data_IF_080262925038
#
_entry.id   IF_080262925038
#
_cell.length_a   1.000
_cell.length_b   1.000
_cell.length_c   1.000
_cell.angle_alpha   90.00
_cell.angle_beta   90.00
_cell.angle_gamma   90.00
#
_symmetry.space_group_name_H-M   'P 1'
#
loop_
_entity.id
_entity.type
_entity.pdbx_description
1 polymer ?
#
# COMPACT_ATOMS: atom_id res chain seq x y z
N UNK A 1 -33.34 14.70 3.08
CA UNK A 1 -33.75 13.18 3.90
C UNK A 1 -34.18 11.98 3.08
N UNK A 2 -33.25 11.39 2.79
CA UNK A 2 -33.70 10.35 1.83
C UNK A 2 -34.16 8.73 2.30
N UNK A 3 -35.05 8.82 1.97
CA UNK A 3 -36.15 7.50 2.81
C UNK A 3 -35.71 6.35 1.95
N UNK A 4 -34.59 5.65 2.37
CA UNK A 4 -34.41 4.06 1.65
C UNK A 4 -35.75 2.97 1.80
N UNK A 5 -36.29 2.93 0.19
CA UNK A 5 -37.30 2.52 0.02
C UNK A 5 -36.13 0.42 0.02
N UNK A 6 -36.60 -0.28 1.52
CA UNK A 6 -36.20 -1.70 1.35
C UNK A 6 -37.69 -2.25 0.90
N UNK A 7 -37.40 -2.52 -1.11
CA UNK A 7 -38.54 -3.25 -1.43
C UNK A 7 -38.21 -4.92 -1.13
N UNK A 8 -38.93 -5.36 0.36
CA UNK A 8 -39.22 -5.96 0.32
C UNK A 8 -40.25 -7.18 -0.42
N UNK A 9 -40.22 -8.54 -1.38
CA UNK A 9 -41.09 -8.98 -2.17
C UNK A 9 -42.27 -9.26 -0.80
N UNK A 10 -43.29 -9.25 -1.61
CA UNK A 10 -44.66 -9.69 -1.06
C UNK A 10 -44.54 -11.15 -0.97
N UNK A 11 -43.97 -11.67 0.61
CA UNK A 11 -44.40 -12.96 1.12
C UNK A 11 -46.04 -13.30 0.92
N UNK A 12 -46.33 -13.83 -0.30
CA UNK A 12 -47.58 -14.62 -0.58
C UNK A 12 -47.94 -15.80 0.57
N UNK A 13 -48.14 -15.44 1.56
CA UNK A 13 -48.50 -16.75 2.88
C UNK A 13 -49.28 -17.07 2.63
N UNK A 14 -49.62 -18.09 1.41
CA UNK A 14 -50.60 -19.34 1.53
C UNK A 14 -50.55 -19.88 2.41
N UNK A 15 -51.18 -20.52 3.68
CA UNK A 15 -50.86 -20.74 4.35
C UNK A 15 -51.79 -22.69 4.09
N UNK A 16 -50.86 -23.22 3.52
CA UNK A 16 -50.90 -24.70 3.54
C UNK A 16 -50.60 -25.55 4.25
N UNK A 17 -51.62 -26.17 4.55
CA UNK A 17 -51.43 -27.00 6.00
C UNK A 17 -50.95 -28.34 5.64
N UNK A 18 -49.58 -28.58 5.85
CA UNK A 18 -48.47 -29.65 5.56
C UNK A 18 -47.61 -29.42 5.67
N UNK A 19 -46.70 -30.40 6.59
CA UNK A 19 -45.13 -30.07 6.43
C UNK A 19 -44.47 -29.81 6.98
N UNK A 20 -44.05 -30.29 8.24
CA UNK A 20 -43.23 -29.99 9.22
C UNK A 20 -41.52 -30.56 8.55
N UNK A 21 -41.44 -30.14 7.38
CA UNK A 21 -39.75 -30.42 6.64
C UNK A 21 -39.67 -29.26 6.11
N UNK A 22 -40.23 -28.03 6.16
CA UNK A 22 -39.87 -27.08 5.67
C UNK A 22 -38.87 -25.85 6.33
N UNK A 23 -38.69 -25.65 7.29
CA UNK A 23 -37.98 -25.12 8.79
C UNK A 23 -36.55 -25.18 8.74
N UNK A 24 -35.96 -26.48 7.98
CA UNK A 24 -34.91 -27.13 8.41
C UNK A 24 -34.04 -26.36 6.84
N UNK A 25 -34.69 -26.34 5.80
CA UNK A 25 -33.84 -25.59 4.24
C UNK A 25 -33.73 -24.81 4.50
N UNK A 26 -34.28 -23.57 5.51
CA UNK A 26 -34.01 -21.95 5.65
C UNK A 26 -32.52 -21.38 6.36
N UNK A 27 -32.64 -22.39 7.15
CA UNK A 27 -31.93 -21.47 8.38
C UNK A 27 -30.60 -23.13 8.44
N UNK A 28 -30.22 -23.55 7.52
CA UNK A 28 -28.89 -24.39 7.08
C UNK A 28 -28.48 -23.61 6.00
N UNK A 29 -28.50 -22.81 5.10
CA UNK A 29 -27.96 -21.54 4.51
C UNK A 29 -27.28 -20.55 5.57
N UNK A 30 -27.97 -19.96 6.60
CA UNK A 30 -27.84 -18.95 6.78
C UNK A 30 -26.39 -19.16 8.02
N UNK A 31 -26.54 -20.58 8.74
CA UNK A 31 -25.72 -21.00 9.44
C UNK A 31 -24.09 -21.21 8.85
N UNK A 32 -24.55 -21.84 7.61
CA UNK A 32 -23.15 -21.76 6.96
C UNK A 32 -22.58 -20.78 6.21
N UNK A 33 -23.06 -20.06 6.01
CA UNK A 33 -22.83 -18.47 5.96
C UNK A 33 -22.22 -17.70 6.74
N UNK A 34 -22.74 -18.13 8.49
CA UNK A 34 -22.14 -17.48 9.43
C UNK A 34 -20.48 -18.24 9.89
N UNK A 35 -21.03 -19.42 10.22
CA UNK A 35 -19.54 -20.31 9.99
C UNK A 35 -18.28 -20.32 9.01
N UNK A 36 -18.89 -20.24 7.40
CA UNK A 36 -17.79 -18.94 6.52
C UNK A 36 -17.32 -17.87 7.09
N UNK A 37 -18.28 -16.98 7.32
CA UNK A 37 -17.64 -16.02 8.25
C UNK A 37 -16.63 -15.91 9.44
N UNK A 38 -16.87 -16.64 10.25
CA UNK A 38 -15.73 -17.15 10.89
C UNK A 38 -14.56 -17.40 10.68
N UNK A 39 -14.79 -18.47 9.98
CA UNK A 39 -13.26 -18.71 9.06
C UNK A 39 -12.76 -17.96 8.38
N UNK A 40 -12.87 -17.03 8.17
CA UNK A 40 -12.45 -15.52 6.93
C UNK A 40 -11.84 -14.94 8.01
N UNK A 41 -11.79 -14.94 9.37
CA UNK A 41 -10.83 -13.93 10.16
C UNK A 41 -9.65 -14.40 10.36
N UNK A 42 -9.18 -13.85 9.40
CA UNK A 42 -7.38 -13.61 9.48
C UNK A 42 -6.87 -14.54 11.01
N UNK A 43 -6.48 -15.81 11.18
CA UNK A 43 -5.85 -16.32 12.09
C UNK A 43 -4.54 -15.80 12.18
N UNK A 44 -3.91 -14.67 12.92
CA UNK A 44 -2.71 -14.22 13.18
C UNK A 44 -2.26 -15.46 13.87
N UNK A 45 -1.24 -15.79 13.34
CA UNK A 45 -0.23 -17.01 13.92
C UNK A 45 -0.03 -16.52 15.57
N UNK A 46 -0.46 -17.50 16.43
CA UNK A 46 0.04 -17.22 18.28
C UNK A 46 1.63 -16.49 18.06
N UNK A 47 2.17 -16.55 17.70
CA UNK A 47 3.59 -16.63 17.64
C UNK A 47 4.10 -15.18 17.21
N UNK A 48 3.53 -14.28 16.17
CA UNK A 48 3.55 -13.26 16.10
C UNK A 48 3.00 -12.33 16.86
N UNK A 49 1.52 -12.49 17.45
CA UNK A 49 1.00 -11.85 18.73
C UNK A 49 1.77 -11.92 19.78
N UNK A 50 2.07 -13.03 20.08
CA UNK A 50 3.65 -12.83 21.37
C UNK A 50 4.74 -11.79 21.03
N UNK A 51 5.18 -11.86 19.95
CA UNK A 51 6.43 -11.27 19.23
C UNK A 51 5.93 -9.32 19.73
N UNK A 52 4.67 -9.70 18.51
CA UNK A 52 4.07 -8.08 19.17
C UNK A 52 4.29 -7.52 19.81
N UNK A 53 3.31 -8.39 21.30
CA UNK A 53 4.01 -7.99 22.98
C UNK A 53 4.69 -8.10 23.30
N UNK A 54 5.59 -8.67 23.23
CA UNK A 54 6.89 -8.80 23.71
C UNK A 54 7.52 -7.13 23.12
N UNK A 55 7.88 -6.80 21.84
CA UNK A 55 7.80 -5.77 21.36
C UNK A 55 7.49 -4.20 22.05
N UNK A 56 6.08 -4.21 21.83
CA UNK A 56 5.36 -3.03 22.59
C UNK A 56 5.54 -3.33 23.94
N UNK A 57 5.97 -4.05 24.95
CA UNK A 57 6.23 -3.78 26.36
C UNK A 57 7.41 -3.50 26.01
N UNK A 58 8.44 -3.69 25.40
CA UNK A 58 9.84 -3.51 25.39
C UNK A 58 10.23 -2.09 25.00
N UNK A 59 9.29 -1.77 24.02
CA UNK A 59 9.30 -0.32 23.53
C UNK A 59 8.74 0.73 24.54
N UNK A 60 7.88 0.34 25.28
CA UNK A 60 6.72 1.09 26.29
C UNK A 60 8.01 1.20 27.50
N UNK A 61 8.81 0.39 28.11
CA UNK A 61 9.44 -0.02 28.97
C UNK A 61 10.85 1.38 28.92
N UNK A 62 11.50 0.75 27.72
CA UNK A 62 12.29 1.14 26.91
C UNK A 62 12.35 2.86 27.16
N UNK A 63 10.77 3.36 26.33
CA UNK A 63 10.51 5.05 26.03
C UNK A 63 10.09 5.55 27.91
N UNK A 64 9.70 4.58 28.56
CA UNK A 64 9.67 5.66 30.31
C UNK A 64 10.44 5.26 30.68
N UNK A 65 11.80 4.48 30.29
CA UNK A 65 12.75 4.71 31.11
C UNK A 65 13.82 5.76 30.36
N UNK A 66 13.92 5.82 29.07
CA UNK A 66 14.31 7.28 28.45
C UNK A 66 13.73 8.27 28.77
N UNK A 67 12.40 8.67 29.16
CA UNK A 67 11.79 9.67 29.41
C UNK A 67 12.49 10.22 31.18
N UNK A 68 12.52 8.79 32.17
CA UNK A 68 12.95 9.42 33.03
C UNK A 68 14.35 10.15 33.90
N UNK A 69 15.44 9.93 32.14
CA UNK A 69 16.25 10.68 32.30
C UNK A 69 15.61 12.45 32.17
N UNK A 70 15.07 12.96 31.14
CA UNK A 70 14.44 14.15 31.18
C UNK A 70 13.54 14.94 32.69
N UNK A 71 13.10 14.14 33.28
CA UNK A 71 12.72 14.06 34.76
C UNK A 71 13.59 14.09 35.64
N UNK A 72 14.72 13.85 35.76
CA UNK A 72 15.84 13.49 36.70
C UNK A 72 16.51 14.69 35.96
N UNK A 73 16.78 15.08 35.01
CA UNK A 73 17.42 16.05 34.19
C UNK A 73 16.73 18.20 34.80
N UNK A 74 15.31 17.60 34.60
CA UNK A 74 14.65 18.73 35.61
C UNK A 74 14.47 18.82 36.92
N UNK A 75 14.13 18.02 37.23
CA UNK A 75 14.23 17.94 39.17
C UNK A 75 15.71 18.60 39.80
N UNK A 76 16.74 18.12 39.04
CA UNK A 76 17.63 18.03 39.36
C UNK A 76 18.62 20.10 38.66
N UNK A 77 17.97 20.22 38.18
CA UNK A 77 18.63 21.61 37.54
C UNK A 77 18.74 22.78 38.20
N UNK A 78 20.01 23.07 38.63
CA UNK A 78 21.20 23.57 39.58
C UNK A 78 21.37 23.31 40.55
N UNK A 79 21.55 21.57 40.62
CA UNK A 79 21.98 21.14 41.92
C UNK A 79 23.94 20.42 41.40
N UNK A 80 25.02 21.32 41.40
CA UNK A 80 25.85 20.59 41.22
C UNK A 80 26.71 19.49 42.09
N UNK A 81 25.98 19.44 43.02
CA UNK A 81 26.79 18.16 44.51
C UNK A 81 27.35 17.20 44.02
N UNK A 82 26.75 16.33 42.99
CA UNK A 82 26.67 15.32 42.71
C UNK A 82 26.80 14.66 41.04
N UNK A 83 27.75 16.12 40.35
CA UNK A 83 27.33 16.32 38.67
C UNK A 83 27.77 14.81 38.05
N UNK A 84 29.05 14.21 38.70
CA UNK A 84 29.72 13.11 37.36
C UNK A 84 28.20 12.11 37.65
N UNK A 85 28.32 11.58 38.96
CA UNK A 85 27.53 10.13 39.25
C UNK A 85 26.11 10.69 38.91
N UNK A 86 25.98 11.40 39.03
CA UNK A 86 23.91 11.77 38.60
C UNK A 86 24.37 11.76 36.90
N UNK A 87 25.14 12.55 35.90
CA UNK A 87 25.77 12.23 34.21
C UNK A 87 25.86 11.23 34.31
N UNK A 88 26.33 10.62 34.62
CA UNK A 88 26.42 8.86 34.04
C UNK A 88 25.42 8.02 34.41
N UNK A 89 24.92 8.33 35.81
CA UNK A 89 23.43 7.36 36.07
C UNK A 89 22.33 7.94 35.13
N UNK A 90 22.16 9.09 34.21
CA UNK A 90 21.50 9.62 33.09
C UNK A 90 21.55 8.82 31.82
N UNK A 91 23.35 9.27 31.48
CA UNK A 91 23.93 8.65 30.23
C UNK A 91 23.33 7.21 30.25
N UNK A 92 23.45 6.11 31.03
CA UNK A 92 23.05 4.58 31.22
C UNK A 92 21.82 4.47 31.12
N UNK A 93 21.03 5.53 31.26
CA UNK A 93 19.61 5.12 31.33
C UNK A 93 18.92 5.87 29.76
N UNK A 94 19.50 6.85 29.51
CA UNK A 94 19.14 7.11 28.14
C UNK A 94 19.75 6.31 27.32
N UNK A 95 20.90 5.54 27.36
CA UNK A 95 21.60 4.24 26.43
C UNK A 95 20.85 3.27 26.48
N UNK A 96 20.47 2.79 27.43
CA UNK A 96 19.62 1.44 27.99
C UNK A 96 18.18 1.84 26.67
N UNK A 97 17.32 3.05 27.41
CA UNK A 97 16.52 3.44 27.20
C UNK A 97 16.07 3.52 25.91
N UNK A 98 16.86 4.23 25.12
CA UNK A 98 17.13 3.70 23.30
C UNK A 98 17.36 2.73 22.95
N UNK A 99 18.32 1.92 23.46
CA UNK A 99 18.40 0.65 22.55
C UNK A 99 17.05 -0.44 22.88
N UNK A 100 15.99 -0.25 24.20
CA UNK A 100 14.91 -1.32 24.43
C UNK A 100 14.10 -0.76 23.24
N UNK A 101 14.00 0.91 23.25
CA UNK A 101 13.32 1.41 22.18
C UNK A 101 12.92 0.45 20.94
N UNK A 102 14.60 0.84 20.44
CA UNK A 102 14.49 0.02 18.86
C UNK A 102 14.50 -1.23 18.86
N UNK A 103 15.00 -2.06 19.90
CA UNK A 103 14.99 -3.49 19.97
C UNK A 103 13.30 -3.65 19.82
N UNK A 104 12.70 -3.25 21.21
CA UNK A 104 10.73 -3.12 20.87
C UNK A 104 10.40 -2.72 19.29
N UNK A 105 11.01 -1.79 18.73
CA UNK A 105 10.38 -1.04 17.98
C UNK A 105 10.59 -2.34 16.40
N UNK A 106 11.86 -2.84 16.62
CA UNK A 106 12.15 -4.12 15.50
C UNK A 106 10.93 -5.04 15.74
N UNK A 107 11.16 -6.00 16.92
CA UNK A 107 10.73 -6.61 17.82
C UNK A 107 9.17 -6.19 17.06
N UNK A 108 8.10 -5.31 17.51
CA UNK A 108 6.98 -5.21 17.47
C UNK A 108 6.39 -5.49 15.57
N UNK A 109 7.54 -4.70 14.82
CA UNK A 109 7.63 -4.37 13.72
C UNK A 109 7.56 -5.89 12.48
N UNK A 110 8.18 -6.66 13.13
CA UNK A 110 8.25 -8.54 12.74
C UNK A 110 7.10 -9.13 12.88
N UNK A 111 6.40 -8.43 14.44
CA UNK A 111 5.26 -9.36 14.65
C UNK A 111 4.24 -8.61 14.18
N UNK A 112 4.01 -7.64 13.52
CA UNK A 112 3.07 -6.64 12.64
C UNK A 112 2.95 -7.65 11.58
N UNK A 113 4.57 -7.47 10.74
CA UNK A 113 4.28 -8.07 9.42
C UNK A 113 4.92 -9.25 9.40
N UNK A 114 4.77 -10.03 10.13
CA UNK A 114 5.60 -11.00 9.78
C UNK A 114 6.55 -11.41 9.22
N UNK A 115 7.52 -12.64 9.59
CA UNK A 115 8.99 -12.76 9.01
C UNK A 115 8.79 -12.42 7.71
N UNK A 116 8.03 -12.36 6.74
CA UNK A 116 7.83 -12.26 4.83
C UNK A 116 8.10 -10.97 4.44
N UNK A 117 6.88 -10.21 5.65
CA UNK A 117 6.88 -8.61 5.36
C UNK A 117 7.96 -7.81 6.63
N UNK A 118 8.23 -8.29 7.44
CA UNK A 118 9.51 -7.92 7.70
C UNK A 118 10.71 -7.66 7.13
N UNK A 119 11.14 -8.10 5.45
CA UNK A 119 11.85 -8.30 5.05
C UNK A 119 12.90 -9.40 5.52
N UNK A 120 12.99 -10.33 6.19
CA UNK A 120 13.88 -10.95 7.58
C UNK A 120 13.60 -12.62 6.31
N UNK A 121 12.41 -12.96 5.95
CA UNK A 121 12.21 -14.29 4.73
C UNK A 121 11.29 -13.32 3.29
N UNK A 122 12.15 -12.94 2.69
CA UNK A 122 12.05 -13.15 0.98
C UNK A 122 11.75 -14.27 0.19
N UNK A 123 10.62 -14.73 0.59
CA UNK A 123 10.12 -15.63 -0.53
C UNK A 123 9.65 -14.74 -1.81
N UNK A 124 10.20 -14.14 -3.08
CA UNK A 124 9.26 -13.08 -4.20
C UNK A 124 8.65 -14.31 -4.44
N UNK A 125 8.68 -15.54 -4.95
CA UNK A 125 7.35 -16.08 -5.47
C UNK A 125 6.05 -15.72 -4.14
N UNK A 126 6.45 -16.11 -2.96
CA UNK A 126 4.75 -16.38 -2.64
C UNK A 126 4.43 -14.24 -2.28
N UNK A 127 5.25 -13.34 -2.03
CA UNK A 127 4.93 -12.24 -2.41
C UNK A 127 4.14 -11.69 -3.51
N UNK A 128 4.85 -12.40 -4.77
CA UNK A 128 3.96 -12.26 -6.33
C UNK A 128 2.86 -12.64 -6.22
N UNK A 129 2.34 -14.37 -5.28
CA UNK A 129 1.31 -14.79 -5.53
C UNK A 129 0.25 -13.73 -4.94
N UNK A 130 0.77 -13.51 -3.92
CA UNK A 130 -0.16 -12.17 -2.82
C UNK A 130 -0.75 -11.30 -4.06
N UNK A 131 0.28 -10.61 -4.10
CA UNK A 131 -0.31 -9.06 -5.27
C UNK A 131 -0.84 -9.67 -6.43
N UNK A 132 -0.94 -10.81 -7.05
CA UNK A 132 -1.33 -11.15 -7.99
C UNK A 132 -2.89 -10.76 -8.59
N UNK A 133 -3.79 -10.67 -7.11
CA UNK A 133 -5.64 -10.58 -7.37
C UNK A 133 -5.46 -8.64 -7.33
N UNK A 134 -4.62 -8.12 -6.93
CA UNK A 134 -4.52 -6.87 -6.50
C UNK A 134 -4.24 -5.85 -7.45
N UNK A 135 -3.00 -7.24 -8.25
CA UNK A 135 -2.38 -6.00 -9.63
C UNK A 135 -3.33 -6.55 -10.46
N UNK A 136 -4.40 -7.45 -10.51
CA UNK A 136 -5.24 -7.44 -11.30
C UNK A 136 -6.43 -6.39 -11.95
N UNK A 137 -7.34 -6.17 -9.79
CA UNK A 137 -7.87 -5.03 -9.84
C UNK A 137 -7.52 -3.70 -9.69
N UNK A 138 -5.83 -3.37 -9.75
CA UNK A 138 -5.34 -2.06 -9.57
C UNK A 138 -5.36 -1.70 -11.60
N UNK A 139 -4.96 -2.66 -12.29
CA UNK A 139 -5.29 -2.56 -13.57
C UNK A 139 -6.39 -2.22 -14.26
N UNK A 140 -7.84 -2.26 -13.40
CA UNK A 140 -9.02 -2.14 -13.84
C UNK A 140 -9.39 -0.41 -14.02
N UNK A 141 -8.71 -0.34 -12.64
CA UNK A 141 -9.00 1.26 -12.03
C UNK A 141 -8.15 2.13 -12.83
N UNK A 142 -6.92 1.88 -13.12
CA UNK A 142 -6.35 2.57 -13.68
C UNK A 142 -6.54 2.84 -15.31
N UNK A 143 -7.06 1.59 -15.88
CA UNK A 143 -7.44 1.56 -17.27
C UNK A 143 -8.30 2.36 -17.23
N UNK A 144 -9.31 2.60 -16.57
CA UNK A 144 -10.92 3.44 -15.97
C UNK A 144 -10.62 4.87 -16.05
N UNK A 145 -9.29 4.97 -15.37
CA UNK A 145 -8.60 6.53 -15.67
C UNK A 145 -8.13 7.01 -16.72
N UNK A 146 -7.22 6.16 -17.04
CA UNK A 146 -6.76 6.76 -18.39
C UNK A 146 -7.84 6.79 -19.67
N UNK A 147 -9.33 5.97 -19.69
CA UNK A 147 -10.01 6.45 -20.77
C UNK A 147 -10.75 7.56 -20.58
N UNK A 148 -11.22 7.74 -19.44
CA UNK A 148 -11.78 9.19 -18.50
C UNK A 148 -10.69 10.09 -19.10
N UNK A 149 -9.44 10.35 -19.09
CA UNK A 149 -8.71 10.86 -19.52
C UNK A 149 -8.30 11.01 -21.17
N UNK A 150 -9.18 10.40 -21.95
CA UNK A 150 -8.73 10.10 -23.09
C UNK A 150 -7.85 9.66 -23.71
N UNK A 151 -6.76 9.54 -22.45
CA UNK A 151 -5.59 8.48 -23.26
C UNK A 151 -5.63 6.79 -23.55
N UNK A 152 -5.76 6.63 -24.59
CA UNK A 152 -5.79 5.42 -25.36
C UNK A 152 -4.29 4.56 -24.74
N UNK A 153 -4.05 3.75 -24.33
CA UNK A 153 -3.00 3.22 -23.85
C UNK A 153 -2.48 1.76 -24.99
N UNK A 154 -3.55 2.26 -26.35
CA UNK A 154 -3.46 1.09 -27.03
C UNK A 154 -2.90 1.56 -28.84
N UNK A 155 -2.61 2.99 -28.81
CA UNK A 155 -2.23 3.66 -30.11
C UNK A 155 -0.51 3.06 -30.02
N UNK A 156 -0.59 2.04 -30.35
CA UNK A 156 0.96 2.09 -30.99
C UNK A 156 1.58 3.31 -31.72
N UNK A 157 2.28 4.08 -31.64
CA UNK A 157 2.62 4.76 -32.66
C UNK A 157 3.51 4.37 -34.23
N UNK A 158 2.84 4.22 -35.16
CA UNK A 158 2.90 3.79 -36.11
C UNK A 158 4.44 4.79 -36.36
N UNK A 159 5.76 4.97 -36.20
CA UNK A 159 6.71 5.52 -36.20
C UNK A 159 7.93 4.92 -36.89
N UNK A 160 7.75 3.58 -37.61
CA UNK A 160 8.92 3.16 -38.02
C UNK A 160 9.33 2.92 -39.35
N UNK A 161 8.21 3.62 -40.03
CA UNK A 161 8.92 4.07 -41.58
C UNK A 161 7.88 4.88 -41.64
N UNK A 162 8.09 6.54 -41.56
CA UNK A 162 7.25 7.49 -42.30
C UNK A 162 8.29 7.83 -43.83
N UNK A 163 6.63 7.66 -44.84
CA UNK A 163 7.40 7.55 -45.85
C UNK A 163 8.35 9.01 -46.44
N UNK A 164 8.68 8.89 -47.41
CA UNK A 164 9.77 10.33 -47.66
C UNK A 164 8.90 11.50 -47.80
N UNK A 165 7.65 11.71 -48.42
CA UNK A 165 6.58 12.56 -48.46
C UNK A 165 6.42 13.32 -47.14
N UNK A 166 6.10 12.28 -46.54
CA UNK A 166 5.59 12.82 -44.47
C UNK A 166 6.40 12.93 -43.85
N UNK A 167 8.14 12.84 -43.93
CA UNK A 167 9.24 13.47 -43.60
C UNK A 167 8.74 14.92 -43.92
N UNK A 168 9.07 15.25 -45.43
CA UNK A 168 9.53 16.48 -46.17
C UNK A 168 8.45 17.42 -45.34
N UNK A 169 6.72 17.04 -45.56
CA UNK A 169 5.68 17.81 -44.85
C UNK A 169 5.85 17.86 -43.58
N UNK A 170 6.49 17.31 -42.39
CA UNK A 170 6.99 17.62 -40.91
C UNK A 170 8.07 18.46 -41.08
N UNK A 171 9.16 18.36 -41.72
CA UNK A 171 10.51 19.04 -42.25
C UNK A 171 9.58 20.52 -41.91
N UNK A 172 8.31 20.71 -43.66
CA UNK A 172 8.09 21.79 -43.89
C UNK A 172 7.26 22.76 -42.49
N UNK A 173 6.94 21.92 -41.56
CA UNK A 173 6.05 22.54 -40.54
C UNK A 173 6.67 22.77 -40.08
N UNK A 174 7.67 22.35 -39.37
CA UNK A 174 8.88 22.89 -38.37
C UNK A 174 9.23 24.14 -38.56
N UNK A 175 9.40 24.15 -40.24
CA UNK A 175 10.35 25.33 -40.33
C UNK A 175 9.00 26.90 -40.38
N UNK A 176 8.01 26.21 -40.34
CA UNK A 176 6.64 27.50 -40.54
C UNK A 176 6.25 27.57 -39.39
N UNK A 177 6.40 27.00 -38.30
CA UNK A 177 6.47 27.08 -36.95
C UNK A 177 7.38 28.03 -36.23
N UNK A 178 8.64 28.15 -37.19
CA UNK A 178 9.80 28.78 -36.52
C UNK A 178 10.79 28.12 -35.69
N UNK A 179 10.42 26.87 -35.49
CA UNK A 179 11.34 25.61 -34.42
C UNK A 179 12.63 25.53 -35.03
N UNK A 180 13.14 25.39 -36.45
CA UNK A 180 14.10 25.33 -36.94
C UNK A 180 14.58 26.47 -38.32
N UNK A 181 15.70 27.19 -38.06
CA UNK A 181 16.34 27.55 -39.34
C UNK A 181 16.06 27.24 -40.65
N UNK A 182 16.06 28.43 -41.29
CA UNK A 182 16.28 28.07 -42.84
C UNK A 182 17.46 27.19 -43.35
N UNK A 183 18.88 27.42 -42.51
CA UNK A 183 19.45 26.55 -43.07
C UNK A 183 19.96 25.14 -42.51
N UNK A 184 19.38 25.10 -41.35
CA UNK A 184 19.03 23.68 -40.88
C UNK A 184 17.97 23.08 -41.91
N UNK A 185 16.59 23.72 -41.93
CA UNK A 185 15.79 23.03 -42.89
C UNK A 185 16.72 22.56 -44.18
N UNK A 186 17.05 23.13 -45.17
CA UNK A 186 17.37 22.77 -46.46
C UNK A 186 19.03 21.76 -46.15
N UNK A 187 20.06 21.79 -45.22
CA UNK A 187 20.58 20.63 -44.74
C UNK A 187 19.81 19.29 -44.59
N UNK A 188 19.15 19.20 -43.60
CA UNK A 188 17.83 18.22 -43.27
C UNK A 188 17.22 17.64 -44.32
N UNK A 189 17.03 18.75 -45.39
CA UNK A 189 16.12 18.31 -46.59
C UNK A 189 17.15 17.56 -47.74
N UNK A 190 18.03 18.28 -47.95
CA UNK A 190 19.30 17.53 -48.87
C UNK A 190 19.63 16.20 -48.09
N UNK A 191 19.65 16.28 -46.75
CA UNK A 191 20.04 14.58 -46.40
C UNK A 191 18.74 13.32 -46.80
N UNK A 192 17.71 14.28 -46.36
CA UNK A 192 16.33 12.99 -46.62
C UNK A 192 16.19 12.98 -48.07
N UNK A 193 16.49 13.83 -48.99
CA UNK A 193 16.46 13.49 -50.91
C UNK A 193 18.04 12.67 -51.08
N UNK A 194 18.92 12.44 -50.18
CA UNK A 194 19.64 11.45 -50.69
C UNK A 194 19.84 10.09 -50.21
N UNK A 195 18.45 10.03 -49.02
CA UNK A 195 18.40 8.78 -48.35
C UNK A 195 17.00 7.81 -49.16
N UNK A 196 16.60 8.75 -50.43
CA UNK A 196 15.53 7.35 -51.40
C UNK A 196 16.54 7.12 -52.84
#
# INVERSE_FOLDING_TARGET
MVRFWVNLPRLNLRLVRGHRYYVLRVVLPYMAIYKAREMVRRQISPQRKVVFYIGMALLVAGALLFLSTFLSAALHFGDFSNFADRSRSMILRAVVGALMIVVGGVLQSVGRAGLAGSGLKLDPEEARRDVEPWARMGGGVVRDILDEAGISPGAKPESEVLTFDEKLRRLQKLRDDGLISAEEFEDTKKRILSDV
#
